data_IF_256206648944
#
_entry.id   IF_256206648944
#
_cell.length_a   1.000
_cell.length_b   1.000
_cell.length_c   1.000
_cell.angle_alpha   90.00
_cell.angle_beta   90.00
_cell.angle_gamma   90.00
#
_symmetry.space_group_name_H-M   'P 1'
#
loop_
_entity.id
_entity.type
_entity.pdbx_description
1 polymer ?
#
# COMPACT_ATOMS: atom_id res chain seq x y z
N UNK A 1 -4.67 54.95 -1.17
CA UNK A 1 -4.32 54.37 0.48
C UNK A 1 -5.07 53.41 1.12
N UNK A 2 -4.70 51.88 0.93
CA UNK A 2 -5.39 51.26 2.00
C UNK A 2 -4.42 51.05 2.78
N UNK A 3 -4.68 51.72 4.08
CA UNK A 3 -4.18 51.21 5.26
C UNK A 3 -3.80 49.95 5.62
N UNK A 4 -2.88 49.39 5.40
CA UNK A 4 -2.28 47.69 5.85
C UNK A 4 -1.84 47.70 7.04
N UNK A 5 -3.05 47.90 7.86
CA UNK A 5 -3.27 47.95 9.22
C UNK A 5 -2.39 46.53 9.76
N UNK A 6 -1.52 46.94 10.04
CA UNK A 6 -0.31 45.96 11.21
C UNK A 6 -0.07 44.90 11.15
N UNK A 7 1.13 44.62 10.11
CA UNK A 7 1.70 43.25 9.80
C UNK A 7 2.74 43.51 11.06
N UNK A 8 2.33 42.38 11.85
CA UNK A 8 3.73 42.32 13.38
C UNK A 8 3.96 41.10 13.10
N UNK A 9 5.36 41.09 13.33
CA UNK A 9 6.39 40.52 13.32
C UNK A 9 6.64 39.56 13.94
N UNK A 10 6.49 38.22 14.09
CA UNK A 10 7.08 37.00 15.17
C UNK A 10 8.36 37.74 15.99
N UNK A 11 7.60 37.99 17.34
CA UNK A 11 9.04 38.06 18.65
C UNK A 11 10.19 36.97 18.91
N UNK A 12 9.47 35.85 18.46
CA UNK A 12 10.37 34.39 18.63
C UNK A 12 10.00 33.71 17.77
N UNK A 13 10.76 33.09 17.32
CA UNK A 13 10.27 31.88 16.13
C UNK A 13 11.06 30.89 16.97
N UNK A 14 10.43 29.21 17.12
CA UNK A 14 11.15 28.45 17.93
C UNK A 14 11.25 26.98 16.92
N UNK A 15 12.30 26.81 16.44
CA UNK A 15 12.71 26.26 15.50
C UNK A 15 11.51 24.78 15.99
N UNK A 16 10.72 24.00 15.32
CA UNK A 16 10.53 22.54 15.59
C UNK A 16 11.36 21.42 15.19
N UNK A 17 11.43 20.36 16.20
CA UNK A 17 12.29 19.52 16.09
C UNK A 17 11.90 18.33 16.56
N UNK A 18 10.10 18.14 16.54
CA UNK A 18 9.75 17.11 17.15
C UNK A 18 9.44 15.98 15.48
N UNK A 19 10.16 14.94 15.38
CA UNK A 19 9.73 14.28 13.95
C UNK A 19 8.42 13.46 14.17
N UNK A 20 7.97 13.41 13.15
CA UNK A 20 6.56 12.80 12.60
C UNK A 20 6.92 11.21 13.23
N UNK A 21 5.61 11.02 13.76
CA UNK A 21 5.30 9.86 14.22
C UNK A 21 4.39 9.04 13.57
N UNK A 22 4.22 7.95 12.92
CA UNK A 22 3.01 6.99 12.48
C UNK A 22 2.46 6.63 13.65
N UNK A 23 0.77 6.95 13.04
CA UNK A 23 -0.13 6.43 14.32
C UNK A 23 -0.72 5.36 14.03
N UNK A 24 -1.32 5.15 12.69
CA UNK A 24 -1.93 3.88 12.51
C UNK A 24 -1.24 3.53 11.16
N UNK A 25 -1.76 2.30 10.56
CA UNK A 25 -1.44 1.69 9.63
C UNK A 25 -3.16 1.03 9.09
N UNK A 26 -3.96 1.07 7.80
CA UNK A 26 -4.49 0.58 7.00
C UNK A 26 -4.12 -0.49 5.92
N UNK A 27 -4.67 -1.46 6.04
CA UNK A 27 -4.57 -2.59 4.72
C UNK A 27 -5.69 -2.31 4.01
N UNK A 28 -5.57 -1.84 2.80
CA UNK A 28 -6.74 -1.75 1.75
C UNK A 28 -6.48 -3.36 0.62
N UNK A 29 -6.89 -4.10 0.82
CA UNK A 29 -6.88 -5.47 -0.09
C UNK A 29 -7.92 -5.59 -1.42
N UNK A 30 -9.04 -4.65 -1.46
CA UNK A 30 -9.46 -4.05 -2.84
C UNK A 30 -8.58 -3.06 -3.79
N UNK A 31 -8.77 -2.08 -2.64
CA UNK A 31 -7.23 -1.03 -3.97
C UNK A 31 -5.87 -1.14 -3.97
N UNK A 32 -5.49 -2.35 -2.86
CA UNK A 32 -3.77 -2.94 -2.93
C UNK A 32 -3.33 -2.29 -2.60
N UNK A 33 -3.62 -1.32 -1.14
CA UNK A 33 -2.99 -0.42 -0.98
C UNK A 33 -2.77 -0.68 0.78
N UNK A 34 -1.91 0.12 0.86
CA UNK A 34 -1.30 0.31 2.74
C UNK A 34 -1.27 1.56 3.06
N UNK A 35 -2.42 2.50 3.62
CA UNK A 35 -2.73 4.26 4.47
C UNK A 35 -2.30 4.09 5.37
N UNK A 36 -1.23 5.04 5.39
CA UNK A 36 -0.19 5.56 6.70
C UNK A 36 -0.80 6.61 7.04
N UNK A 37 -1.00 6.94 8.51
CA UNK A 37 -1.43 7.85 9.36
C UNK A 37 -0.59 8.67 10.02
N UNK A 38 0.16 9.74 10.23
CA UNK A 38 1.19 10.50 10.87
C UNK A 38 0.81 11.10 11.89
N UNK A 39 0.97 11.54 12.57
CA UNK A 39 0.77 12.79 13.60
C UNK A 39 0.45 14.00 13.20
N UNK A 40 1.22 14.56 12.63
CA UNK A 40 1.26 15.91 11.18
C UNK A 40 1.63 15.60 9.70
N UNK A 41 1.62 16.46 9.06
CA UNK A 41 1.75 16.79 8.03
C UNK A 41 3.51 16.11 7.57
N UNK A 42 3.84 15.04 6.51
CA UNK A 42 4.78 14.65 6.41
C UNK A 42 4.97 15.26 4.81
N UNK A 43 6.27 15.72 4.26
CA UNK A 43 6.69 15.43 2.70
C UNK A 43 6.50 13.72 1.85
N UNK A 44 5.68 14.21 1.36
CA UNK A 44 5.22 12.78 0.68
C UNK A 44 6.17 12.25 -0.59
N UNK A 45 7.05 13.42 -0.87
CA UNK A 45 8.31 12.91 -1.68
C UNK A 45 9.35 12.68 -0.91
N UNK A 46 9.37 12.77 0.30
CA UNK A 46 10.73 12.29 0.65
C UNK A 46 10.73 10.86 1.51
N UNK A 47 9.33 10.10 1.60
CA UNK A 47 9.14 8.49 1.73
C UNK A 47 9.94 8.26 0.29
N UNK A 48 10.53 6.96 0.63
CA UNK A 48 11.04 5.99 -0.02
C UNK A 48 10.07 4.99 -1.48
N UNK A 49 10.18 5.56 -2.29
CA UNK A 49 9.20 5.01 -3.48
C UNK A 49 9.57 3.42 -2.97
N UNK A 50 10.73 2.36 -2.86
CA UNK A 50 10.87 1.55 -3.07
C UNK A 50 10.10 0.55 -1.95
N UNK A 51 10.24 1.94 -0.55
CA UNK A 51 9.63 0.95 0.63
C UNK A 51 10.54 -0.28 1.15
N UNK A 52 11.28 -0.44 0.66
CA UNK A 52 12.76 -1.56 1.00
C UNK A 52 12.66 -1.88 2.84
N UNK A 53 12.75 -0.01 3.64
CA UNK A 53 12.41 -0.55 4.96
C UNK A 53 10.97 -0.73 5.66
N UNK A 54 10.12 -0.69 5.22
CA UNK A 54 8.65 -1.38 5.49
C UNK A 54 8.85 -3.19 5.57
N UNK A 55 7.87 -3.20 7.04
CA UNK A 55 8.04 -4.74 6.92
C UNK A 55 6.70 -4.99 7.78
N UNK A 56 6.18 -6.00 7.04
CA UNK A 56 4.95 -6.30 7.35
C UNK A 56 4.92 -7.81 8.38
N UNK A 57 4.35 -8.10 9.71
CA UNK A 57 4.24 -9.03 10.05
C UNK A 57 3.51 -10.17 10.40
N UNK A 58 2.85 -11.39 10.98
CA UNK A 58 1.51 -11.96 10.76
C UNK A 58 1.42 -11.58 12.75
N UNK A 59 2.39 -11.30 13.45
CA UNK A 59 2.44 -11.45 14.60
C UNK A 59 3.53 -10.48 15.85
N UNK A 60 3.94 -9.97 16.87
CA UNK A 60 4.46 -8.98 16.99
C UNK A 60 6.15 -9.99 17.44
N UNK A 61 5.82 -11.27 17.27
CA UNK A 61 7.11 -11.87 17.99
C UNK A 61 8.30 -11.83 16.69
N UNK A 62 9.28 -12.75 17.37
CA UNK A 62 10.49 -12.68 16.11
C UNK A 62 10.68 -13.84 15.26
N UNK A 63 9.98 -14.73 15.53
CA UNK A 63 10.07 -16.14 14.30
C UNK A 63 8.70 -16.05 13.85
N UNK A 64 7.84 -14.99 14.21
CA UNK A 64 6.09 -14.53 12.89
C UNK A 64 6.92 -14.43 11.40
N UNK A 65 5.74 -15.05 10.80
CA UNK A 65 6.02 -14.25 9.62
C UNK A 65 6.54 -13.44 9.48
N UNK A 66 6.86 -12.69 7.79
CA UNK A 66 7.07 -11.50 7.34
C UNK A 66 7.49 -10.95 6.35
N UNK A 67 7.01 -10.32 5.62
CA UNK A 67 7.63 -9.74 4.06
C UNK A 67 7.72 -8.24 4.04
N UNK A 68 8.92 -8.44 3.44
CA UNK A 68 9.59 -6.77 3.20
C UNK A 68 9.08 -6.29 2.11
N UNK A 69 8.15 -4.80 1.94
CA UNK A 69 7.92 -4.20 1.05
C UNK A 69 9.21 -4.06 -0.52
N UNK A 70 9.41 -4.67 -1.36
CA UNK A 70 10.48 -4.24 -2.31
C UNK A 70 10.29 -3.39 -3.43
N UNK A 71 9.03 -3.07 -3.91
CA UNK A 71 8.53 -2.89 -5.30
C UNK A 71 7.54 -2.07 -5.15
N UNK A 72 6.73 -1.90 -4.04
CA UNK A 72 5.38 -0.91 -3.99
C UNK A 72 6.07 0.87 -3.74
N UNK A 73 5.05 1.46 -4.45
CA UNK A 73 5.12 2.84 -4.61
C UNK A 73 4.08 3.74 -4.13
N UNK A 74 4.56 4.55 -3.78
CA UNK A 74 3.85 5.98 -3.31
C UNK A 74 2.47 6.21 -4.18
N UNK A 75 1.39 6.06 -3.31
CA UNK A 75 0.23 6.55 -4.50
C UNK A 75 0.66 8.18 -4.93
N UNK A 76 0.41 8.46 -6.54
CA UNK A 76 0.71 10.13 -7.12
C UNK A 76 -0.80 10.78 -6.17
N UNK A 77 -0.08 11.42 -5.30
CA UNK A 77 -0.30 12.91 -4.80
C UNK A 77 -0.08 13.81 -5.16
N UNK A 78 -1.27 14.75 -5.52
CA UNK A 78 -1.27 16.51 -5.87
C UNK A 78 -0.07 17.55 -4.48
N UNK A 79 -0.63 17.04 -3.40
CA UNK A 79 -0.23 17.21 -2.29
C UNK A 79 1.16 17.13 -2.38
N UNK A 80 2.13 18.04 -1.30
CA UNK A 80 3.50 17.99 -1.03
C UNK A 80 3.42 17.54 -0.09
N UNK A 81 2.71 17.71 1.17
CA UNK A 81 2.41 17.85 2.02
C UNK A 81 1.46 17.03 2.80
N UNK A 82 1.21 15.64 3.13
CA UNK A 82 0.06 14.90 4.12
C UNK A 82 0.42 14.08 5.01
N UNK A 83 -0.56 13.92 6.24
CA UNK A 83 -0.80 13.25 7.29
C UNK A 83 -1.34 11.84 7.09
N UNK A 84 -1.25 11.57 6.06
CA UNK A 84 -2.14 10.36 5.61
C UNK A 84 -1.34 9.89 4.22
N UNK A 85 -0.55 9.11 3.75
CA UNK A 85 -0.23 8.74 2.59
C UNK A 85 -0.74 7.26 2.21
N UNK A 86 -1.06 7.22 1.28
CA UNK A 86 -1.05 5.59 0.73
C UNK A 86 0.11 4.82 -0.45
N UNK A 87 0.54 4.08 -0.02
CA UNK A 87 1.35 2.89 -0.43
C UNK A 87 0.48 2.31 -1.43
N UNK A 88 0.61 2.00 -2.79
CA UNK A 88 0.44 1.19 -3.81
C UNK A 88 1.23 -0.06 -3.89
N UNK A 89 0.70 -1.13 -3.70
CA UNK A 89 1.43 -3.09 -3.39
C UNK A 89 1.64 -3.17 -4.77
N UNK A 90 2.92 -3.05 -5.36
CA UNK A 90 3.38 -4.01 -6.33
C UNK A 90 2.67 -5.38 -6.48
N UNK A 91 2.50 -5.71 -7.23
CA UNK A 91 1.75 -7.54 -7.78
C UNK A 91 2.90 -8.39 -7.12
N UNK A 92 4.08 -8.23 -6.98
CA UNK A 92 5.19 -9.38 -6.33
C UNK A 92 5.08 -8.69 -4.80
N UNK A 93 4.81 -7.45 -4.01
CA UNK A 93 4.94 -7.57 -2.73
C UNK A 93 3.57 -7.87 -2.06
N UNK A 94 2.57 -7.86 -3.06
CA UNK A 94 1.17 -8.53 -2.86
C UNK A 94 1.19 -9.58 -2.42
N UNK A 95 0.96 -10.47 -4.21
CA UNK A 95 1.68 -11.97 -3.97
C UNK A 95 2.30 -12.88 -2.79
N UNK A 96 3.18 -12.04 -2.39
CA UNK A 96 4.59 -12.12 -0.99
C UNK A 96 3.20 -12.28 0.15
N UNK A 97 2.48 -10.83 0.55
CA UNK A 97 1.38 -11.48 1.76
C UNK A 97 0.72 -11.92 1.36
N UNK A 98 0.21 -12.49 0.45
CA UNK A 98 -0.78 -13.46 0.60
C UNK A 98 -0.57 -14.90 0.40
N UNK A 99 0.74 -14.92 -0.20
CA UNK A 99 1.44 -16.57 0.18
C UNK A 99 2.09 -16.70 1.15
N UNK A 100 1.99 -15.53 2.70
CA UNK A 100 2.49 -16.28 3.64
C UNK A 100 1.38 -16.21 4.61
N UNK A 101 0.89 -17.21 5.49
CA UNK A 101 0.01 -17.89 6.13
C UNK A 101 0.22 -16.64 6.98
N UNK A 102 -1.31 -16.82 7.21
CA UNK A 102 -1.70 -15.54 8.74
C UNK A 102 -1.45 -14.09 8.10
N UNK A 103 -0.64 -13.75 6.85
CA UNK A 103 -0.44 -12.64 7.38
C UNK A 103 -1.33 -11.24 6.50
N UNK A 104 -1.93 -10.50 7.40
CA UNK A 104 -3.16 -9.25 7.12
C UNK A 104 -4.30 -10.15 6.67
N UNK A 105 -4.28 -11.63 7.28
CA UNK A 105 -5.87 -11.75 7.10
C UNK A 105 -6.37 -11.29 8.34
N UNK A 106 -6.04 -10.62 9.36
CA UNK A 106 -7.13 -9.96 9.91
C UNK A 106 -6.25 -8.75 11.02
N UNK A 107 -6.53 -7.56 11.61
CA UNK A 107 -5.81 -7.16 12.65
C UNK A 107 -5.30 -7.21 13.48
N UNK A 108 -5.32 -8.75 13.81
CA UNK A 108 -4.41 -9.47 15.01
C UNK A 108 -3.24 -9.96 14.44
N UNK A 109 -3.00 -10.14 13.18
CA UNK A 109 -2.00 -10.76 12.46
C UNK A 109 -1.57 -9.66 11.36
N UNK A 110 -1.64 -8.54 11.43
CA UNK A 110 -1.07 -7.37 10.42
C UNK A 110 -0.57 -6.44 11.41
N UNK A 111 0.67 -6.82 11.65
CA UNK A 111 1.91 -5.43 12.26
C UNK A 111 3.26 -5.07 11.47
N UNK A 112 3.26 -3.81 11.52
CA UNK A 112 4.22 -3.26 10.36
C UNK A 112 5.54 -2.72 11.58
N UNK A 113 6.51 -2.98 10.95
CA UNK A 113 7.55 -2.26 11.40
C UNK A 113 8.10 -1.66 10.22
N UNK A 114 9.35 -0.61 10.62
CA UNK A 114 9.79 0.14 10.10
C UNK A 114 11.49 1.06 10.27
N UNK A 115 12.15 1.27 9.26
CA UNK A 115 14.08 1.76 9.77
C UNK A 115 13.44 3.47 9.78
N UNK A 116 14.69 4.22 10.30
CA UNK A 116 14.78 5.19 10.28
C UNK A 116 14.72 5.94 9.23
N UNK A 117 14.08 7.31 9.47
CA UNK A 117 13.68 7.52 7.81
C UNK A 117 12.88 7.56 7.20
N UNK A 118 11.60 7.05 7.45
CA UNK A 118 10.26 6.51 6.78
C UNK A 118 9.76 7.59 5.92
N UNK A 119 10.00 8.64 6.55
CA UNK A 119 9.11 10.21 5.99
C UNK A 119 10.31 10.98 7.14
N UNK A 120 9.92 12.04 6.50
CA UNK A 120 10.49 13.55 7.14
C UNK A 120 9.34 14.44 6.75
N UNK A 121 9.17 15.38 7.92
CA UNK A 121 8.23 16.86 7.82
C UNK A 121 8.74 18.25 7.45
N UNK A 122 8.25 19.33 7.31
CA UNK A 122 8.94 20.19 6.99
C UNK A 122 9.67 21.32 7.53
N UNK A 123 10.09 21.03 8.70
CA UNK A 123 11.30 21.71 9.02
C UNK A 123 12.17 21.77 8.98
N UNK A 124 12.57 23.03 9.16
CA UNK A 124 14.27 22.94 8.49
C UNK A 124 15.94 23.06 9.26
N UNK A 125 16.66 22.22 9.68
CA UNK A 125 16.63 20.89 8.68
C UNK A 125 15.21 20.20 8.67
N UNK A 126 14.86 19.48 8.34
CA UNK A 126 13.84 18.18 8.52
C UNK A 126 14.16 17.21 9.29
N UNK A 127 12.82 17.27 10.15
CA UNK A 127 13.18 16.09 11.34
C UNK A 127 12.51 14.33 10.59
N UNK A 128 13.07 14.04 10.72
CA UNK A 128 12.66 12.84 10.13
C UNK A 128 11.94 11.49 11.02
N UNK A 129 10.83 10.54 10.83
CA UNK A 129 10.13 9.97 11.26
C UNK A 129 11.02 8.15 12.34
N UNK A 130 11.08 8.48 13.07
CA UNK A 130 12.21 7.24 13.89
C UNK A 130 11.84 6.08 13.44
N UNK A 131 12.68 4.93 13.72
CA UNK A 131 12.61 3.65 13.74
C UNK A 131 11.61 3.22 14.13
N UNK A 132 10.92 2.51 13.96
CA UNK A 132 9.97 1.34 15.12
C UNK A 132 9.94 0.13 14.33
N UNK A 133 10.89 -0.71 15.64
CA UNK A 133 11.34 -2.02 15.43
C UNK A 133 10.46 -2.79 15.76
N UNK A 134 10.35 -4.27 15.68
CA UNK A 134 9.66 -5.29 15.51
C UNK A 134 8.87 -5.10 17.41
N UNK A 135 8.99 -5.25 18.40
CA UNK A 135 8.86 -5.19 19.79
C UNK A 135 7.82 -3.63 19.67
N UNK A 136 7.97 -2.55 18.75
CA UNK A 136 7.07 -1.66 18.52
C UNK A 136 6.32 -1.65 17.50
N UNK A 137 5.90 -2.89 16.78
CA UNK A 137 5.28 -2.74 15.73
C UNK A 137 4.15 -2.26 15.74
N UNK A 138 3.42 -1.73 15.34
CA UNK A 138 2.10 -0.90 14.90
C UNK A 138 1.46 -1.76 14.54
N UNK A 139 0.06 -2.22 14.96
CA UNK A 139 -1.04 -3.45 15.03
C UNK A 139 -1.61 -2.32 13.52
N UNK A 140 -2.13 -3.27 12.47
CA UNK A 140 -3.52 -2.62 11.60
C UNK A 140 -4.69 -2.08 12.53
N UNK A 141 -4.60 -0.94 12.37
CA UNK A 141 -6.09 0.13 12.53
C UNK A 141 -7.29 -1.18 12.09
N UNK A 142 -7.13 -1.09 10.87
CA UNK A 142 -7.94 -1.92 9.92
C UNK A 142 -7.65 -2.57 8.98
N UNK A 143 -8.55 -3.93 8.30
CA UNK A 143 -7.83 -4.35 7.25
C UNK A 143 -9.06 -4.61 6.24
N UNK A 144 -9.14 -3.56 5.16
CA UNK A 144 -10.38 -3.33 4.54
C UNK A 144 -10.64 -4.82 3.29
N UNK A 145 -11.58 -5.80 3.94
CA UNK A 145 -11.71 -7.21 2.61
C UNK A 145 -11.68 -6.51 1.37
N UNK A 146 -10.54 -7.67 0.29
CA UNK A 146 -11.01 -7.27 -1.63
C UNK A 146 -12.62 -7.81 -1.73
N UNK A 147 -13.09 -7.04 -2.12
CA UNK A 147 -14.56 -7.09 -2.78
C UNK A 147 -14.96 -7.25 -4.41
N UNK A 148 -13.60 -6.69 -5.01
CA UNK A 148 -14.14 -6.37 -6.54
C UNK A 148 -13.63 -7.97 -7.03
N UNK A 149 -14.54 -8.48 -7.50
CA UNK A 149 -14.65 -9.61 -8.95
C UNK A 149 -13.37 -9.54 -9.50
N UNK A 150 -12.16 -10.54 -9.74
CA UNK A 150 -10.97 -10.50 -10.86
C UNK A 150 -12.11 -10.70 -12.37
N UNK A 151 -11.38 -9.59 -13.39
CA UNK A 151 -11.66 -9.45 -14.44
C UNK A 151 -10.50 -10.18 -15.90
N UNK A 152 -11.03 -10.99 -16.49
CA UNK A 152 -10.41 -11.31 -17.51
C UNK A 152 -9.84 -10.32 -18.48
N UNK A 153 -8.45 -9.86 -18.15
CA UNK A 153 -8.35 -8.85 -19.00
C UNK A 153 -7.91 -9.15 -20.60
N UNK A 154 -7.24 -10.50 -20.85
CA UNK A 154 -6.58 -11.22 -22.14
C UNK A 154 -6.84 -12.32 -21.97
N UNK A 155 -6.96 -13.25 -23.16
CA UNK A 155 -6.33 -14.38 -23.25
C UNK A 155 -5.79 -14.84 -24.26
N UNK A 156 -4.63 -15.98 -24.38
CA UNK A 156 -4.06 -16.68 -25.60
C UNK A 156 -4.95 -17.97 -25.80
N UNK A 157 -4.54 -18.55 -27.41
CA UNK A 157 -4.89 -19.68 -27.06
C UNK A 157 -3.09 -20.54 -28.36
N UNK A 158 -2.51 -20.95 -27.80
CA UNK A 158 -1.32 -21.58 -28.12
C UNK A 158 -2.08 -22.95 -28.93
N UNK A 159 -2.17 -23.36 -30.43
CA UNK A 159 -2.71 -24.64 -30.67
C UNK A 159 -1.89 -25.73 -30.95
N UNK A 160 -0.61 -24.87 -30.80
CA UNK A 160 0.80 -25.74 -31.39
C UNK A 160 1.08 -26.50 -30.06
N UNK A 161 1.39 -26.25 -28.96
CA UNK A 161 1.20 -26.62 -27.57
C UNK A 161 -0.30 -26.55 -27.03
N UNK A 162 -1.47 -26.61 -27.47
CA UNK A 162 -2.65 -26.66 -27.09
C UNK A 162 -2.93 -26.16 -25.48
N UNK A 163 -2.05 -24.82 -25.74
CA UNK A 163 -2.38 -23.98 -24.49
C UNK A 163 -3.29 -22.80 -24.18
N UNK A 164 -3.53 -22.95 -23.27
CA UNK A 164 -5.09 -21.43 -23.30
C UNK A 164 -4.51 -20.85 -22.28
N UNK A 165 -4.08 -19.77 -22.22
CA UNK A 165 -3.60 -18.43 -21.05
C UNK A 165 -4.62 -17.70 -20.64
N UNK A 166 -4.60 -17.01 -19.65
CA UNK A 166 -5.57 -16.01 -19.09
C UNK A 166 -4.84 -14.81 -18.76
N UNK A 167 -4.63 -13.85 -18.55
CA UNK A 167 -4.21 -12.72 -18.05
C UNK A 167 -5.25 -11.88 -17.14
N UNK A 168 -5.45 -11.97 -15.44
CA UNK A 168 -6.35 -10.86 -15.10
C UNK A 168 -5.96 -9.61 -14.92
N UNK A 169 -6.77 -8.86 -14.30
CA UNK A 169 -6.44 -7.20 -13.70
C UNK A 169 -5.78 -7.35 -11.90
N UNK A 170 -6.42 -8.60 -11.21
CA UNK A 170 -5.59 -8.61 -10.48
C UNK A 170 -4.91 -9.84 -10.17
N UNK A 171 -4.94 -10.30 -8.96
CA UNK A 171 -4.08 -11.95 -8.44
C UNK A 171 -5.31 -12.30 -7.82
N UNK A 172 -5.10 -13.62 -8.73
CA UNK A 172 -6.13 -14.95 -8.50
C UNK A 172 -5.88 -16.00 -7.63
N UNK A 173 -6.39 -16.33 -7.23
CA UNK A 173 -6.64 -18.04 -6.13
C UNK A 173 -6.75 -19.28 -7.19
N UNK A 174 -5.18 -19.70 -7.54
CA UNK A 174 -5.24 -20.69 -8.58
C UNK A 174 -6.32 -21.81 -8.02
N UNK A 175 -5.99 -22.11 -7.04
CA UNK A 175 -7.26 -23.46 -6.42
C UNK A 175 -8.87 -23.21 -6.64
N UNK A 176 -8.67 -21.75 -6.86
CA UNK A 176 -10.63 -21.86 -6.71
C UNK A 176 -10.89 -21.39 -8.46
N UNK A 177 -9.91 -21.56 -9.69
CA UNK A 177 -10.15 -21.41 -10.83
C UNK A 177 -10.32 -22.94 -11.39
N UNK A 178 -12.36 -22.74 -11.61
CA UNK A 178 -12.58 -23.99 -12.44
C UNK A 178 -12.93 -24.00 -14.04
N UNK A 179 -11.51 -25.06 -14.19
CA UNK A 179 -11.48 -24.76 -16.36
C UNK A 179 -12.74 -25.58 -16.65
N UNK A 180 -13.43 -26.21 -16.51
CA UNK A 180 -15.00 -26.76 -16.60
C UNK A 180 -15.63 -25.59 -17.21
N UNK A 181 -16.20 -24.20 -16.79
CA UNK A 181 -16.90 -23.09 -16.84
C UNK A 181 -16.36 -22.26 -17.85
N UNK A 182 -15.35 -22.89 -18.61
CA UNK A 182 -14.85 -22.25 -19.93
C UNK A 182 -15.39 -22.48 -20.81
N UNK A 183 -15.68 -21.94 -21.68
CA UNK A 183 -16.21 -22.10 -23.06
C UNK A 183 -15.76 -21.33 -24.37
N UNK A 184 -15.05 -21.80 -25.00
CA UNK A 184 -14.53 -21.28 -26.36
C UNK A 184 -15.95 -21.43 -27.41
N UNK A 185 -15.74 -19.85 -27.88
CA UNK A 185 -16.78 -19.49 -29.08
C UNK A 185 -16.29 -18.88 -30.20
N UNK A 186 -16.46 -19.53 -30.83
CA UNK A 186 -16.43 -19.20 -32.72
C UNK A 186 -16.96 -17.33 -32.87
N UNK A 187 -17.53 -16.76 -32.58
CA UNK A 187 -18.81 -15.61 -32.17
C UNK A 187 -18.98 -15.09 -31.14
N UNK A 188 -19.09 -13.59 -31.12
CA UNK A 188 -19.82 -13.16 -29.88
C UNK A 188 -21.24 -13.74 -29.89
N UNK A 189 -21.53 -13.77 -28.81
CA UNK A 189 -23.24 -14.29 -28.09
C UNK A 189 -24.26 -12.76 -28.80
N UNK A 190 -23.99 -11.94 -28.76
CA UNK A 190 -24.72 -10.17 -29.77
C UNK A 190 -24.63 -10.79 -30.90
N UNK A 191 -24.36 -11.80 -31.66
CA UNK A 191 -24.50 -11.79 -33.56
C UNK A 191 -25.42 -13.15 -33.58
N UNK A 192 -26.01 -13.67 -32.72
CA UNK A 192 -27.03 -14.23 -32.36
C UNK A 192 -29.05 -13.63 -32.50
N UNK A 193 -29.02 -12.23 -32.59
CA UNK A 193 -30.34 -12.03 -32.78
C UNK A 193 -30.76 -11.32 -33.96
N UNK A 194 -31.00 -13.07 -34.77
CA UNK A 194 -31.89 -12.80 -36.14
C UNK A 194 -33.40 -12.41 -35.66
#
# INVERSE_FOLDING_TARGET
>A
NRNIAGTRQAMKVLPDVTPPDLKKFDMDLDANALVLTFDEPVNVSSIDPTIRDVYLHAGPEEDDAFVTLGCSKIEPSTLTWNATVSILLCQRDFNAIFATPALCRRTDSCYMSHVFGLAADSAKPPNEARARSLDYALQASAILPDVTPPIVTSFGLDMDQGLLSFEFDEVEHLPSFDVSTITLQSARFNDFVG
#
